data_IF_902056887697
#
_entry.id   IF_902056887697
#
_cell.length_a   1.000
_cell.length_b   1.000
_cell.length_c   1.000
_cell.angle_alpha   90.00
_cell.angle_beta   90.00
_cell.angle_gamma   90.00
#
_symmetry.space_group_name_H-M   'P 1'
#
loop_
_entity.id
_entity.type
_entity.pdbx_description
1 polymer ?
#
# COMPACT_ATOMS: atom_id res chain seq x y z
N UNK A 1 28.00 -11.29 -1.55
CA UNK A 1 27.85 -10.09 -0.34
C UNK A 1 27.81 -8.81 -1.45
N UNK A 2 27.15 -8.23 -1.79
CA UNK A 2 26.68 -7.56 -2.56
C UNK A 2 26.94 -6.06 -2.60
N UNK A 3 28.12 -5.58 -1.98
CA UNK A 3 28.57 -3.99 -1.22
C UNK A 3 27.91 -3.15 -2.26
N UNK A 4 27.21 -2.19 -1.44
CA UNK A 4 26.80 -1.19 -1.77
C UNK A 4 27.28 0.20 -1.67
N UNK A 5 27.54 0.33 -2.74
CA UNK A 5 28.46 2.35 -2.74
C UNK A 5 27.37 3.18 -2.02
N UNK A 6 27.74 3.67 -1.18
CA UNK A 6 26.97 5.22 -0.78
C UNK A 6 27.46 5.97 -1.18
N UNK A 7 26.22 6.65 -2.02
CA UNK A 7 26.69 7.80 -3.25
C UNK A 7 25.86 8.77 -2.55
N UNK A 8 26.82 10.05 -2.12
CA UNK A 8 26.59 11.36 -1.19
C UNK A 8 25.31 11.66 -2.49
N UNK A 9 24.32 12.62 -1.54
CA UNK A 9 23.05 13.02 -2.23
C UNK A 9 23.09 14.12 -3.36
N UNK A 10 24.60 14.80 -3.38
CA UNK A 10 25.22 15.74 -4.42
C UNK A 10 25.20 15.51 -5.97
N UNK A 11 25.95 14.26 -5.17
CA UNK A 11 27.18 12.95 -6.35
C UNK A 11 26.29 12.02 -6.95
N UNK A 12 24.73 11.91 -6.78
CA UNK A 12 23.94 11.07 -6.96
C UNK A 12 23.16 11.05 -8.26
N UNK A 13 23.54 13.16 -8.79
CA UNK A 13 22.73 13.36 -9.77
C UNK A 13 23.89 13.24 -10.83
N UNK A 14 25.14 13.30 -10.62
CA UNK A 14 26.33 12.83 -11.61
C UNK A 14 26.33 11.40 -11.51
N UNK A 15 26.63 10.73 -10.72
CA UNK A 15 26.60 9.65 -10.71
C UNK A 15 25.78 8.79 -11.50
N UNK A 16 25.00 8.97 -11.23
CA UNK A 16 23.68 8.58 -12.35
C UNK A 16 23.61 8.84 -13.64
N UNK A 17 23.96 9.98 -13.70
CA UNK A 17 23.91 10.87 -15.39
C UNK A 17 25.29 10.07 -16.07
N UNK A 18 26.46 9.87 -15.61
CA UNK A 18 27.40 9.19 -16.21
C UNK A 18 27.10 7.43 -16.11
N UNK A 19 26.45 7.09 -15.52
CA UNK A 19 26.37 5.57 -14.97
C UNK A 19 25.27 5.26 -16.28
N UNK A 20 24.06 6.62 -16.11
CA UNK A 20 22.47 6.18 -16.98
C UNK A 20 23.41 6.39 -18.93
N UNK A 21 24.35 6.97 -18.91
CA UNK A 21 24.79 7.80 -20.17
C UNK A 21 25.73 6.41 -20.48
N UNK A 22 26.69 5.57 -19.70
CA UNK A 22 27.22 4.29 -20.19
C UNK A 22 26.51 3.36 -20.42
N UNK A 23 25.08 3.22 -19.92
CA UNK A 23 24.25 1.93 -20.16
C UNK A 23 23.67 2.37 -21.24
N UNK A 24 23.61 3.24 -21.88
CA UNK A 24 22.18 3.75 -22.69
C UNK A 24 22.58 3.25 -24.38
N UNK A 25 21.74 2.37 -24.38
CA UNK A 25 21.86 1.86 -25.93
C UNK A 25 20.24 2.04 -26.95
N UNK A 26 20.27 1.54 -27.98
CA UNK A 26 19.19 1.16 -28.79
C UNK A 26 18.20 0.83 -27.74
N UNK A 27 18.81 -0.93 -27.59
CA UNK A 27 17.81 -1.90 -27.24
C UNK A 27 17.04 -0.76 -26.30
N UNK A 28 17.86 -0.34 -25.18
CA UNK A 28 17.08 0.50 -24.41
C UNK A 28 16.26 1.69 -24.64
N UNK A 29 16.39 2.62 -25.83
CA UNK A 29 15.36 3.01 -26.36
C UNK A 29 13.78 2.37 -26.88
N UNK A 30 14.55 1.54 -27.61
CA UNK A 30 13.24 0.87 -27.69
C UNK A 30 12.26 -0.09 -26.63
N UNK A 31 12.64 -0.23 -25.73
CA UNK A 31 11.84 -0.98 -24.89
C UNK A 31 11.09 0.26 -24.02
N UNK A 32 12.10 1.25 -23.89
CA UNK A 32 11.42 2.31 -23.09
C UNK A 32 10.53 2.95 -24.09
N UNK A 33 10.26 2.85 -25.34
CA UNK A 33 9.18 3.34 -26.24
C UNK A 33 8.12 2.53 -26.07
N UNK A 34 8.39 1.16 -26.09
CA UNK A 34 7.22 0.37 -25.86
C UNK A 34 6.36 -0.08 -24.86
N UNK A 35 6.97 0.57 -23.53
CA UNK A 35 6.43 0.25 -22.53
C UNK A 35 5.87 1.80 -21.86
N UNK A 36 6.10 2.60 -22.78
CA UNK A 36 5.80 3.93 -22.28
C UNK A 36 6.89 4.34 -21.32
N UNK A 37 8.23 4.23 -20.58
CA UNK A 37 9.06 4.75 -19.85
C UNK A 37 10.17 5.93 -20.45
N UNK A 38 10.34 6.34 -19.50
CA UNK A 38 11.49 7.51 -20.14
C UNK A 38 13.08 6.19 -20.06
N UNK A 39 13.86 6.39 -21.26
CA UNK A 39 15.25 5.16 -21.18
C UNK A 39 15.73 5.80 -19.63
N UNK A 40 15.87 6.35 -19.20
CA UNK A 40 16.59 7.11 -17.94
C UNK A 40 15.96 5.68 -17.12
N UNK A 41 14.59 5.58 -16.89
CA UNK A 41 14.12 4.53 -16.24
C UNK A 41 14.38 2.95 -16.02
N UNK A 42 14.77 2.80 -17.19
CA UNK A 42 14.89 1.11 -17.83
C UNK A 42 16.81 0.94 -17.60
N UNK A 43 17.28 2.06 -17.38
CA UNK A 43 18.96 1.90 -17.28
C UNK A 43 19.03 1.68 -15.51
N UNK A 44 18.18 2.16 -15.17
CA UNK A 44 18.15 2.51 -13.40
C UNK A 44 17.77 0.92 -12.94
N UNK A 45 16.63 0.53 -13.63
CA UNK A 45 16.39 -0.99 -13.28
C UNK A 45 17.07 -1.83 -13.94
N UNK A 46 17.56 -1.95 -15.25
CA UNK A 46 18.55 -2.30 -15.41
C UNK A 46 20.25 -2.88 -13.93
N UNK A 47 20.52 -1.56 -13.50
CA UNK A 47 21.59 -1.19 -12.60
C UNK A 47 20.74 -1.81 -11.32
N UNK A 48 19.52 -1.91 -10.76
CA UNK A 48 19.16 -2.76 -9.66
C UNK A 48 18.82 -3.68 -9.60
N UNK A 49 18.41 -4.48 -10.95
CA UNK A 49 17.93 -5.86 -11.25
C UNK A 49 18.97 -6.85 -11.85
N UNK A 50 20.35 -6.29 -12.73
CA UNK A 50 21.31 -6.67 -12.85
C UNK A 50 21.31 -7.54 -14.15
N UNK A 51 20.09 -7.59 -14.97
CA UNK A 51 19.70 -7.79 -16.22
C UNK A 51 18.41 -7.92 -17.07
N UNK A 52 18.79 -7.65 -18.34
CA UNK A 52 17.31 -6.81 -18.93
C UNK A 52 16.21 -8.24 -18.81
N UNK A 53 16.44 -9.39 -18.43
CA UNK A 53 15.10 -10.05 -18.41
C UNK A 53 14.62 -9.76 -17.38
N UNK A 54 15.32 -9.88 -16.17
CA UNK A 54 14.90 -9.12 -14.93
C UNK A 54 13.61 -7.69 -14.95
N UNK A 55 14.19 -7.05 -15.65
CA UNK A 55 14.09 -5.87 -16.16
C UNK A 55 12.67 -6.54 -17.40
N UNK A 56 12.22 -6.62 -18.26
CA UNK A 56 11.25 -7.53 -18.79
C UNK A 56 10.60 -8.03 -17.81
N UNK A 57 10.83 -8.44 -17.54
CA UNK A 57 9.41 -9.15 -15.84
C UNK A 57 9.15 -8.32 -15.61
N UNK A 58 9.71 -7.54 -14.63
CA UNK A 58 9.20 -6.18 -14.14
C UNK A 58 8.36 -5.28 -14.54
N UNK A 59 8.64 -4.42 -15.80
CA UNK A 59 7.79 -4.53 -16.50
C UNK A 59 6.22 -4.69 -17.33
N UNK A 60 6.60 -5.95 -17.80
CA UNK A 60 5.36 -7.10 -18.33
C UNK A 60 4.33 -7.09 -16.98
N UNK A 61 4.94 -7.46 -14.81
CA UNK A 61 4.34 -7.09 -14.54
C UNK A 61 3.61 -6.03 -14.07
N UNK A 62 4.01 -4.85 -14.09
CA UNK A 62 2.75 -3.99 -14.34
C UNK A 62 2.38 -3.48 -14.93
N UNK A 63 2.22 -4.23 -16.51
CA UNK A 63 0.93 -4.42 -17.29
C UNK A 63 -0.16 -5.11 -16.99
N UNK A 64 0.42 -5.34 -15.37
CA UNK A 64 -1.18 -6.40 -15.28
C UNK A 64 -1.71 -5.65 -13.85
N UNK A 65 -3.58 -5.57 -13.75
CA UNK A 65 -3.52 -4.57 -12.94
C UNK A 65 -3.89 -5.43 -11.71
N UNK A 66 -3.51 -4.90 -10.55
CA UNK A 66 -3.32 -5.51 -9.31
C UNK A 66 -4.98 -5.65 -8.52
N UNK A 67 -5.46 -6.80 -8.10
CA UNK A 67 -6.19 -7.16 -7.57
C UNK A 67 -6.32 -6.56 -6.16
N UNK A 68 -8.06 -6.25 -6.50
CA UNK A 68 -8.52 -5.24 -5.07
C UNK A 68 -7.99 -6.21 -3.66
N UNK A 69 -7.84 -5.66 -2.80
CA UNK A 69 -8.08 -6.58 -1.32
C UNK A 69 -8.75 -5.90 -0.77
N UNK A 70 -9.72 -6.79 0.33
CA UNK A 70 -10.47 -6.09 1.26
C UNK A 70 -9.82 -6.53 2.81
N UNK A 71 -9.39 -5.79 3.63
CA UNK A 71 -9.41 -6.65 4.70
C UNK A 71 -10.48 -6.26 6.30
N UNK A 72 -11.12 -7.23 6.29
CA UNK A 72 -11.74 -7.32 7.40
C UNK A 72 -11.51 -6.23 8.75
N UNK A 73 -12.62 -5.69 9.08
CA UNK A 73 -12.27 -4.70 10.02
C UNK A 73 -13.07 -5.62 11.57
N UNK A 74 -12.14 -6.28 12.13
CA UNK A 74 -12.46 -7.20 13.61
C UNK A 74 -12.64 -5.88 14.39
N UNK A 75 -12.52 -4.17 14.55
CA UNK A 75 -13.57 -4.04 15.69
C UNK A 75 -14.46 -3.27 15.63
N UNK A 76 -15.17 -3.95 14.35
CA UNK A 76 -16.59 -3.78 14.10
C UNK A 76 -17.21 -5.06 13.77
N UNK A 77 -16.45 -6.10 13.36
CA UNK A 77 -17.63 -7.35 12.93
C UNK A 77 -16.56 -8.55 13.27
N UNK A 78 -16.99 -9.41 14.71
CA UNK A 78 -16.32 -10.60 15.18
C UNK A 78 -15.79 -11.37 14.54
N UNK A 79 -16.47 -12.14 13.57
CA UNK A 79 -16.17 -13.03 12.65
C UNK A 79 -16.27 -12.48 10.80
N UNK A 80 -15.09 -12.63 10.59
CA UNK A 80 -14.71 -12.38 9.20
C UNK A 80 -15.79 -13.27 7.69
N UNK A 81 -16.04 -14.14 8.43
CA UNK A 81 -16.84 -15.59 7.39
C UNK A 81 -18.36 -14.46 7.36
N UNK A 82 -18.77 -13.72 7.77
CA UNK A 82 -19.96 -12.94 7.80
C UNK A 82 -20.15 -11.77 7.19
N UNK A 83 -18.86 -11.16 7.05
CA UNK A 83 -18.92 -10.21 5.73
C UNK A 83 -18.59 -10.82 4.55
N UNK A 84 -17.66 -12.17 4.77
CA UNK A 84 -17.96 -12.60 3.30
C UNK A 84 -19.29 -12.97 2.44
N UNK A 85 -20.08 -13.65 3.53
CA UNK A 85 -21.43 -14.59 3.09
C UNK A 85 -22.25 -13.23 3.06
N UNK A 86 -22.11 -12.10 3.48
CA UNK A 86 -22.78 -10.78 2.98
C UNK A 86 -22.43 -10.41 1.64
N UNK A 87 -21.56 -10.37 1.27
CA UNK A 87 -20.78 -9.90 -0.28
C UNK A 87 -20.80 -11.04 -1.65
N UNK A 88 -20.87 -12.14 -0.83
CA UNK A 88 -21.24 -13.58 -1.47
C UNK A 88 -22.58 -12.97 -1.93
N UNK A 89 -23.55 -13.03 -1.06
CA UNK A 89 -24.94 -12.95 -1.43
C UNK A 89 -24.98 -11.81 -2.53
N UNK A 90 -24.23 -10.50 -2.55
CA UNK A 90 -24.31 -9.87 -3.19
C UNK A 90 -23.38 -9.63 -5.05
N UNK A 91 -23.05 -11.07 -4.91
CA UNK A 91 -22.50 -11.52 -6.70
C UNK A 91 -20.75 -11.59 -6.40
N UNK A 92 -20.31 -11.41 -5.28
CA UNK A 92 -18.43 -10.85 -5.24
C UNK A 92 -18.04 -12.13 -4.68
N UNK A 93 -16.91 -12.42 -5.45
CA UNK A 93 -16.41 -13.84 -5.24
C UNK A 93 -14.92 -13.84 -4.68
N UNK A 94 -14.40 -13.81 -3.62
CA UNK A 94 -13.92 -13.29 -2.13
C UNK A 94 -12.92 -14.39 -1.77
N UNK A 95 -11.69 -14.35 -1.99
CA UNK A 95 -10.26 -15.17 -1.94
C UNK A 95 -9.82 -15.15 -0.29
N UNK A 96 -9.50 -15.89 0.89
CA UNK A 96 -8.62 -15.55 1.57
C UNK A 96 -7.39 -15.54 1.05
N UNK A 97 -6.58 -14.63 1.30
CA UNK A 97 -5.27 -14.46 1.89
C UNK A 97 -4.14 -15.50 2.67
N UNK A 98 -3.83 -16.20 2.29
CA UNK A 98 -3.18 -17.50 2.63
C UNK A 98 -2.37 -17.44 4.44
N UNK A 99 -1.45 -15.94 4.04
CA UNK A 99 -1.17 -14.92 5.55
C UNK A 99 -1.57 -14.16 5.91
N UNK A 100 -2.25 -13.78 5.79
CA UNK A 100 -3.32 -12.84 6.54
C UNK A 100 -5.03 -13.44 6.67
N UNK A 101 -4.98 -14.00 7.68
CA UNK A 101 -6.38 -14.73 8.15
C UNK A 101 -7.92 -13.33 7.75
N UNK A 102 -7.36 -12.26 7.99
CA UNK A 102 -8.84 -11.10 8.17
C UNK A 102 -8.64 -10.02 6.44
N UNK A 103 -8.00 -10.68 5.67
CA UNK A 103 -7.77 -10.03 4.33
C UNK A 103 -8.62 -11.60 3.22
N UNK A 104 -8.81 -10.20 2.17
CA UNK A 104 -9.44 -11.41 1.22
C UNK A 104 -9.24 -11.12 -0.32
N UNK A 105 -8.09 -11.35 -1.08
CA UNK A 105 -8.45 -10.81 -2.73
C UNK A 105 -10.15 -11.00 -3.27
N UNK A 106 -9.93 -10.18 -4.33
CA UNK A 106 -11.67 -9.95 -4.83
C UNK A 106 -11.03 -10.55 -6.27
N UNK A 107 -11.91 -11.90 -6.44
CA UNK A 107 -11.68 -12.51 -8.20
C UNK A 107 -12.60 -12.01 -8.46
N UNK A 108 -14.06 -11.64 -8.28
CA UNK A 108 -14.63 -11.17 -9.08
C UNK A 108 -15.82 -10.17 -8.48
N UNK A 109 -15.75 -8.60 -8.88
CA UNK A 109 -16.72 -7.63 -8.13
C UNK A 109 -18.78 -8.20 -8.30
N UNK A 110 -19.12 -8.06 -7.87
CA UNK A 110 -20.25 -8.01 -7.39
C UNK A 110 -21.15 -6.59 -7.61
N UNK A 111 -22.77 -6.09 -7.36
CA UNK A 111 -23.25 -4.89 -7.24
C UNK A 111 -24.01 -4.74 -6.15
N UNK A 112 -23.69 -3.42 -5.69
CA UNK A 112 -23.21 -1.98 -6.34
C UNK A 112 -21.26 -2.17 -5.87
N UNK A 113 -20.59 -1.20 -6.80
CA UNK A 113 -18.96 -1.27 -6.14
C UNK A 113 -18.69 -1.96 -4.88
N UNK A 114 -17.25 -2.29 -4.62
CA UNK A 114 -17.02 -2.45 -3.22
C UNK A 114 -16.79 -1.36 -2.21
N UNK A 115 -16.53 0.18 -2.91
CA UNK A 115 -16.75 1.60 -2.07
C UNK A 115 -18.03 1.95 -1.83
N UNK A 116 -19.13 1.32 -2.25
CA UNK A 116 -20.95 1.88 -2.19
C UNK A 116 -21.25 1.04 -1.42
N UNK A 117 -20.77 -0.23 -1.24
CA UNK A 117 -21.76 -1.43 -0.24
C UNK A 117 -21.69 -1.07 0.84
N UNK A 118 -23.47 -1.38 1.51
CA UNK A 118 -23.37 -1.09 2.94
C UNK A 118 -22.41 -1.57 3.83
N UNK A 119 -22.51 -2.65 3.45
CA UNK A 119 -20.89 -3.26 4.56
C UNK A 119 -19.33 -2.07 4.36
N UNK A 120 -19.43 -1.15 3.73
CA UNK A 120 -17.95 -0.51 3.61
C UNK A 120 -18.57 0.89 4.07
N UNK A 121 -19.88 1.38 4.15
CA UNK A 121 -19.96 2.51 4.20
C UNK A 121 -20.17 2.32 6.11
N UNK A 122 -20.33 1.50 6.72
CA UNK A 122 -20.41 0.94 8.13
C UNK A 122 -19.38 0.33 8.62
N UNK A 123 -18.34 0.74 7.40
CA UNK A 123 -16.74 0.11 8.14
C UNK A 123 -16.48 -1.41 8.69
N UNK A 124 -17.03 -1.95 7.76
CA UNK A 124 -16.58 -3.66 8.50
C UNK A 124 -15.65 -3.97 7.60
N UNK A 125 -15.09 -3.03 6.67
CA UNK A 125 -13.92 -3.76 5.83
C UNK A 125 -13.11 -2.17 5.42
N UNK A 126 -11.87 -2.15 5.26
CA UNK A 126 -11.10 -1.37 4.06
C UNK A 126 -10.71 -1.73 2.79
N UNK A 127 -10.79 -0.98 2.28
CA UNK A 127 -10.51 -1.34 0.44
C UNK A 127 -9.06 -0.93 -0.19
N UNK A 128 -8.18 -2.08 -0.13
CA UNK A 128 -6.84 -1.95 -0.96
C UNK A 128 -6.65 -1.59 -2.09
N UNK A 129 -5.75 -0.98 -3.25
CA UNK A 129 -5.49 -1.78 -4.65
C UNK A 129 -5.10 -2.71 -4.77
N UNK A 130 -3.97 -3.31 -3.78
CA UNK A 130 -3.38 -4.41 -3.76
C UNK A 130 -2.75 -5.34 -1.98
N UNK A 131 -2.45 -6.20 -2.21
CA UNK A 131 -2.17 -7.13 -0.36
C UNK A 131 -0.55 -6.12 -0.03
N UNK A 132 0.03 -5.65 -0.84
CA UNK A 132 1.61 -5.56 -0.21
C UNK A 132 1.13 -4.14 0.69
N UNK A 133 0.04 -3.45 0.71
CA UNK A 133 -0.46 -2.40 1.60
C UNK A 133 -0.52 -2.90 3.39
N UNK A 134 -0.90 -4.38 2.89
CA UNK A 134 -0.96 -4.57 4.55
C UNK A 134 -0.02 -5.10 5.56
N UNK A 135 1.09 -5.62 4.28
CA UNK A 135 2.52 -6.30 5.27
C UNK A 135 3.13 -5.80 5.81
N UNK A 136 3.08 -4.16 6.00
CA UNK A 136 4.09 -3.31 7.13
C UNK A 136 3.29 -3.04 8.24
N UNK A 137 1.73 -2.80 8.80
CA UNK A 137 1.41 -3.14 10.11
C UNK A 137 1.14 -4.01 10.55
N UNK A 138 1.45 -5.67 9.62
CA UNK A 138 1.33 -7.12 10.23
C UNK A 138 3.02 -7.17 10.67
N UNK A 139 4.09 -6.24 10.00
CA UNK A 139 5.32 -6.87 9.89
C UNK A 139 5.85 -5.82 11.27
N UNK A 140 5.11 -5.02 11.64
CA UNK A 140 5.43 -3.80 12.55
C UNK A 140 4.88 -4.55 13.86
N UNK A 141 3.50 -5.38 13.66
CA UNK A 141 2.67 -5.68 15.59
C UNK A 141 2.89 -4.90 16.50
N UNK A 142 2.16 -3.76 16.55
CA UNK A 142 2.38 -3.06 17.24
C UNK A 142 1.26 -3.43 18.64
N UNK A 143 1.97 -3.49 19.70
CA UNK A 143 1.26 -3.82 20.77
C UNK A 143 0.32 -2.80 21.33
N UNK A 144 -0.91 -3.24 22.26
CA UNK A 144 -1.49 -2.60 22.88
C UNK A 144 -1.34 -1.00 23.51
N UNK A 145 -0.58 -1.56 24.09
CA UNK A 145 0.52 -0.50 25.33
C UNK A 145 1.51 0.22 24.63
N UNK A 146 1.49 0.61 22.90
CA UNK A 146 2.59 1.01 22.54
C UNK A 146 2.51 2.46 22.23
N UNK A 147 3.35 3.55 22.48
CA UNK A 147 3.08 4.83 21.76
C UNK A 147 3.19 4.41 19.80
N UNK A 148 2.95 4.68 19.03
CA UNK A 148 2.91 4.76 17.55
C UNK A 148 3.09 5.68 16.94
N UNK A 149 4.29 6.09 15.85
CA UNK A 149 4.25 7.05 15.10
C UNK A 149 4.22 7.05 13.64
N UNK A 150 3.08 7.34 12.82
CA UNK A 150 2.74 7.25 11.66
C UNK A 150 3.05 8.63 10.87
N UNK A 151 4.48 8.87 10.39
CA UNK A 151 4.88 10.17 9.92
C UNK A 151 4.18 10.24 8.63
N UNK A 152 3.58 9.55 7.85
CA UNK A 152 3.00 9.96 6.71
C UNK A 152 1.55 8.82 6.41
N UNK A 153 0.62 9.53 6.92
CA UNK A 153 -0.46 8.44 7.41
C UNK A 153 -1.55 8.50 6.46
N UNK A 154 -1.76 9.66 5.89
CA UNK A 154 -3.36 9.68 4.93
C UNK A 154 -2.91 8.53 3.56
N UNK A 155 -3.84 7.95 2.97
CA UNK A 155 -5.08 8.48 3.37
C UNK A 155 -6.08 7.41 4.90
N UNK A 156 -4.79 7.37 5.18
CA UNK A 156 -4.89 5.86 6.70
C UNK A 156 -4.85 4.34 6.85
N UNK A 157 -4.80 3.73 5.50
CA UNK A 157 -4.71 2.23 5.48
C UNK A 157 -4.44 1.36 5.94
N UNK A 158 -3.17 2.25 6.56
CA UNK A 158 -2.06 1.63 7.16
C UNK A 158 -2.27 1.92 8.72
N UNK A 159 -2.47 2.84 9.12
CA UNK A 159 -3.07 3.16 10.52
C UNK A 159 -4.27 2.79 10.82
N UNK A 160 -4.95 2.79 10.53
CA UNK A 160 -5.89 2.09 10.69
C UNK A 160 -6.00 0.56 11.15
N UNK A 161 -5.34 0.07 9.90
CA UNK A 161 -4.62 -1.47 10.51
C UNK A 161 -3.96 -1.60 12.01
N UNK A 162 -3.14 -0.71 12.01
CA UNK A 162 -2.26 -0.57 13.29
C UNK A 162 -3.31 -0.37 14.40
N UNK A 163 -4.56 0.33 14.14
CA UNK A 163 -5.29 0.21 15.17
C UNK A 163 -6.28 -1.06 15.77
N UNK A 164 -6.44 -1.87 14.88
CA UNK A 164 -7.09 -2.93 14.62
C UNK A 164 -6.42 -3.97 15.08
N UNK A 165 -5.23 -4.24 15.04
CA UNK A 165 -3.85 -5.02 15.55
C UNK A 165 -3.50 -4.65 17.10
N UNK A 166 -3.50 -2.75 17.39
CA UNK A 166 -3.48 -2.81 18.75
C UNK A 166 -4.98 -2.84 19.75
N UNK A 167 -6.04 -3.36 19.08
CA UNK A 167 -7.48 -3.45 19.85
C UNK A 167 -7.99 -2.13 19.53
N UNK A 168 -7.79 -1.10 19.61
CA UNK A 168 -7.88 -0.03 19.65
C UNK A 168 -7.70 0.48 21.07
N UNK A 169 -6.33 0.22 21.50
CA UNK A 169 -5.60 0.32 22.69
C UNK A 169 -4.74 1.32 22.79
N UNK A 170 -3.77 2.07 23.46
CA UNK A 170 -2.66 2.87 23.06
C UNK A 170 -2.78 4.06 22.68
N UNK A 171 -1.75 4.51 21.93
CA UNK A 171 -2.01 5.40 20.91
C UNK A 171 -1.51 5.79 19.90
N UNK A 172 -2.04 6.10 18.39
CA UNK A 172 -1.02 6.09 17.33
C UNK A 172 -1.11 7.63 17.01
N UNK A 173 0.13 8.09 16.74
CA UNK A 173 0.20 9.91 16.70
C UNK A 173 -0.01 9.64 15.02
N UNK A 174 -0.70 9.77 14.21
CA UNK A 174 -0.86 10.13 12.44
C UNK A 174 -1.01 11.44 12.39
N UNK A 175 0.56 11.67 11.29
CA UNK A 175 1.08 12.30 10.89
C UNK A 175 0.82 12.45 9.30
N UNK A 176 0.08 14.34 8.87
CA UNK A 176 0.60 14.04 7.40
C UNK A 176 0.53 15.53 7.11
N UNK A 177 0.80 16.25 6.13
CA UNK A 177 1.27 17.28 5.52
C UNK A 177 0.03 18.00 5.35
N UNK A 178 -0.76 16.95 4.60
CA UNK A 178 -1.57 17.48 3.64
C UNK A 178 -3.04 17.81 3.86
N UNK A 179 -4.01 18.93 4.07
CA UNK A 179 -5.23 19.17 4.13
C UNK A 179 -5.84 18.42 3.88
N UNK A 180 -5.86 18.10 2.41
CA UNK A 180 -6.67 17.23 1.96
C UNK A 180 -6.65 16.02 2.00
N UNK A 181 -5.72 15.57 2.04
CA UNK A 181 -5.29 14.13 2.32
C UNK A 181 -5.60 14.11 4.18
N UNK A 182 -5.75 14.57 4.59
CA UNK A 182 -6.33 14.51 6.58
C UNK A 182 -7.35 14.05 6.38
N UNK A 183 -8.55 14.83 4.85
CA UNK A 183 -9.76 14.88 5.09
C UNK A 183 -10.03 13.67 5.22
N UNK A 184 -9.65 12.59 4.05
CA UNK A 184 -9.58 11.37 4.26
C UNK A 184 -9.27 10.32 5.19
N UNK A 185 -8.21 10.91 5.74
CA UNK A 185 -7.44 9.98 7.37
C UNK A 185 -8.83 10.32 8.20
N UNK A 186 -9.48 11.18 8.27
CA UNK A 186 -10.06 11.52 9.43
C UNK A 186 -11.69 10.75 9.29
N UNK A 187 -11.84 10.54 7.85
CA UNK A 187 -13.19 9.87 7.60
C UNK A 187 -12.90 8.83 7.37
N UNK A 188 -11.54 7.81 7.38
CA UNK A 188 -11.73 6.66 6.86
C UNK A 188 -11.10 6.10 8.70
N UNK A 189 -10.73 7.06 9.80
CA UNK A 189 -10.69 6.40 11.29
C UNK A 189 -12.58 6.79 11.60
N UNK A 190 -13.33 7.22 11.77
CA UNK A 190 -14.07 7.76 11.91
C UNK A 190 -14.99 6.67 11.49
N UNK A 191 -14.80 6.61 10.24
CA UNK A 191 -15.77 5.29 9.14
C UNK A 191 -15.20 3.43 10.12
N UNK A 192 -14.37 3.86 10.35
CA UNK A 192 -13.81 2.28 10.52
C UNK A 192 -13.83 1.87 12.35
N UNK A 193 -14.32 3.11 12.77
CA UNK A 193 -14.34 2.86 14.42
C UNK A 193 -12.85 3.22 14.94
N UNK A 194 -12.09 3.90 14.40
CA UNK A 194 -10.91 3.96 15.34
C UNK A 194 -10.84 4.84 16.23
N UNK A 195 -10.56 4.37 17.35
CA UNK A 195 -10.32 5.51 18.64
C UNK A 195 -9.65 5.93 18.99
N UNK A 196 -8.13 5.16 18.92
CA UNK A 196 -7.05 5.64 19.53
C UNK A 196 -5.87 6.08 18.60
N UNK A 197 -6.33 6.94 17.47
CA UNK A 197 -5.67 7.75 17.35
C UNK A 197 -5.66 9.34 17.35
N UNK A 198 -4.53 9.96 16.89
CA UNK A 198 -4.60 11.89 17.04
C UNK A 198 -3.75 12.01 15.78
N UNK A 199 -4.51 12.99 15.29
CA UNK A 199 -3.84 13.40 13.92
C UNK A 199 -3.48 14.57 14.12
N UNK A 200 -2.38 14.73 13.96
CA UNK A 200 -1.34 15.81 13.63
C UNK A 200 -0.92 16.49 12.03
N UNK A 201 -1.21 17.68 11.37
CA UNK A 201 -1.34 17.95 10.78
C UNK A 201 -0.04 19.06 10.16
N UNK A 202 1.26 18.19 10.27
CA UNK A 202 2.89 18.68 10.17
C UNK A 202 3.77 18.27 9.12
N UNK A 203 4.77 18.79 9.11
CA UNK A 203 6.06 18.04 8.43
C UNK A 203 6.48 16.96 8.78
N UNK A 204 6.75 15.62 8.63
CA UNK A 204 7.05 14.40 9.55
C UNK A 204 8.76 14.54 9.60
N UNK A 205 9.30 15.85 9.40
CA UNK A 205 10.84 15.78 9.82
C UNK A 205 10.89 16.67 10.72
N UNK A 206 10.15 17.27 11.18
CA UNK A 206 9.70 18.58 11.85
C UNK A 206 8.78 17.63 13.55
#
# INVERSE_FOLDING_TARGET
>A
MVKYEIVRSRDLGEYLRTKILSLMNQRIREIALRYGYRSYMIVRYLDMLGSMDEVLKLLESFERPLKPVIRCNKLKVHDCRYLVNRLSKLGYTLERLEWEPTAYRVLREGSPSLGATHEFLLGFYYLYRGSASLLPPIILNPSPKDLVLDLAAAPGGKTTHMAQIMGNEGVIVAVDISRIRIRALRSNLERLGVRNTVILRMDGTK
#
